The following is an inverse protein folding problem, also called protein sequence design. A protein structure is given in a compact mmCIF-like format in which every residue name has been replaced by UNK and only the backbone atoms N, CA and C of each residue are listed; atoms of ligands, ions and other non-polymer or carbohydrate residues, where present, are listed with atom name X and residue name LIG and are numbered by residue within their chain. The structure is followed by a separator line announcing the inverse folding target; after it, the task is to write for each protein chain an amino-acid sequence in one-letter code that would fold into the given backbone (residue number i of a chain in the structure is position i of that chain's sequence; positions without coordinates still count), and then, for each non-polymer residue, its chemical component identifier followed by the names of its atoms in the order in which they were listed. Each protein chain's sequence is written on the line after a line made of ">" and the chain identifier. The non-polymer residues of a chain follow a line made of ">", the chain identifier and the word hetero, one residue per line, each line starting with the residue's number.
data_IF_245753470078
#
_entry.id   IF_245753470078
#
_cell.length_a   1.000
_cell.length_b   1.000
_cell.length_c   1.000
_cell.angle_alpha   90.00
_cell.angle_beta   90.00
_cell.angle_gamma   90.00
#
_symmetry.space_group_name_H-M   'P 1'
#
loop_
_entity.id
_entity.type
_entity.pdbx_description
1 polymer ?
#
# COMPACT_ATOMS: atom_id res chain seq x y z
N UNK A 1 5.23 -2.09 21.89
CA UNK A 1 5.13 -2.07 20.07
C UNK A 1 4.04 -2.72 20.13
N UNK A 2 2.74 -2.45 19.64
CA UNK A 2 2.33 -3.46 19.18
C UNK A 2 2.04 -3.29 17.69
N UNK A 3 1.97 -4.58 17.25
CA UNK A 3 1.90 -4.64 15.72
C UNK A 3 0.63 -5.08 15.58
N UNK A 4 -0.10 -4.40 14.39
CA UNK A 4 -1.54 -4.84 14.40
C UNK A 4 -1.71 -5.92 13.84
N UNK A 5 -2.16 -6.55 15.21
CA UNK A 5 -2.42 -8.19 14.83
C UNK A 5 -3.78 -7.90 13.91
N UNK A 6 -3.54 -8.46 12.83
CA UNK A 6 -4.24 -9.39 12.16
C UNK A 6 -5.60 -9.91 12.68
N UNK A 7 -7.06 -9.43 13.21
CA UNK A 7 -7.76 -10.52 13.84
C UNK A 7 -7.89 -11.59 12.64
N UNK A 8 -8.14 -12.73 13.32
CA UNK A 8 -8.71 -14.78 12.78
C UNK A 8 -10.14 -13.67 12.26
N UNK A 9 -10.74 -13.57 10.97
CA UNK A 9 -11.77 -13.48 10.75
C UNK A 9 -13.20 -14.71 11.58
N UNK A 10 -13.52 -13.48 11.77
CA UNK A 10 -14.78 -14.50 12.73
C UNK A 10 -16.26 -14.40 11.68
N UNK A 11 -17.61 -15.05 12.08
CA UNK A 11 -18.54 -15.12 11.33
C UNK A 11 -19.43 -13.62 10.97
N UNK A 12 -19.31 -12.63 12.23
CA UNK A 12 -19.13 -11.13 11.96
C UNK A 12 -18.52 -10.42 10.73
N UNK A 13 -17.39 -10.79 10.62
CA UNK A 13 -16.97 -9.91 9.69
C UNK A 13 -17.07 -10.48 8.21
N UNK A 14 -18.04 -11.62 8.04
CA UNK A 14 -18.16 -11.55 6.38
C UNK A 14 -19.98 -11.29 6.25
N UNK A 15 -20.23 -10.11 7.13
CA UNK A 15 -21.58 -9.53 7.26
C UNK A 15 -21.74 -8.69 6.30
N UNK A 16 -20.63 -7.41 6.64
CA UNK A 16 -20.35 -5.96 6.45
C UNK A 16 -18.74 -6.46 5.37
N UNK A 17 -18.37 -6.79 4.42
CA UNK A 17 -16.59 -6.99 3.86
C UNK A 17 -16.76 -6.52 2.51
N UNK A 18 -15.58 -6.63 1.88
CA UNK A 18 -14.57 -6.65 0.76
C UNK A 18 -13.70 -7.80 1.18
N UNK A 19 -14.27 -9.20 0.55
CA UNK A 19 -13.66 -10.26 0.74
C UNK A 19 -12.19 -10.43 -0.77
N UNK A 20 -10.92 -10.75 -0.40
CA UNK A 20 -9.84 -10.41 -1.47
C UNK A 20 -9.28 -12.07 -1.88
N UNK A 21 -10.09 -12.84 -1.31
CA UNK A 21 -9.55 -14.33 -1.35
C UNK A 21 -10.18 -14.92 -2.74
N UNK A 22 -10.85 -14.12 -3.52
CA UNK A 22 -11.27 -14.71 -4.74
C UNK A 22 -10.51 -14.04 -5.72
N UNK A 23 -10.86 -14.35 -6.93
CA UNK A 23 -10.44 -13.78 -8.13
C UNK A 23 -10.79 -12.56 -8.61
N UNK A 24 -12.32 -12.24 -8.43
CA UNK A 24 -12.82 -11.33 -8.48
C UNK A 24 -13.24 -10.32 -7.15
N UNK A 25 -13.18 -8.99 -6.70
CA UNK A 25 -13.79 -8.36 -5.07
C UNK A 25 -15.04 -9.02 -4.70
N UNK A 26 -15.15 -9.42 -4.04
CA UNK A 26 -16.21 -9.62 -3.34
C UNK A 26 -17.21 -9.31 -2.30
N UNK A 27 -18.04 -8.00 -2.17
CA UNK A 27 -18.51 -7.26 -1.42
C UNK A 27 -19.67 -7.72 -0.58
N UNK A 28 -19.68 -7.62 0.64
CA UNK A 28 -20.86 -8.33 1.33
C UNK A 28 -21.67 -7.61 2.18
N UNK A 29 -22.82 -6.95 1.75
CA UNK A 29 -23.39 -5.69 2.49
C UNK A 29 -24.99 -6.59 2.94
N UNK A 30 -25.23 -6.42 3.96
CA UNK A 30 -26.07 -7.32 5.06
C UNK A 30 -26.68 -8.48 4.03
N UNK A 31 -25.78 -9.49 4.28
CA UNK A 31 -25.70 -10.39 3.54
C UNK A 31 -25.90 -10.72 2.21
N UNK A 32 -26.02 -9.61 1.35
CA UNK A 32 -26.36 -9.53 -0.14
C UNK A 32 -24.58 -9.24 -0.78
N UNK A 33 -24.22 -10.40 -1.49
CA UNK A 33 -23.07 -10.68 -1.96
C UNK A 33 -23.28 -9.65 -3.54
N UNK A 34 -22.35 -8.93 -3.94
CA UNK A 34 -22.09 -8.39 -4.90
C UNK A 34 -20.59 -8.97 -5.35
N UNK A 35 -20.67 -8.62 -6.45
CA UNK A 35 -19.15 -8.99 -7.35
C UNK A 35 -18.87 -8.20 -8.13
N UNK A 36 -17.41 -7.65 -7.96
CA UNK A 36 -17.35 -6.74 -8.97
C UNK A 36 -15.36 -7.18 -9.57
N UNK A 37 -15.39 -7.11 -10.63
CA UNK A 37 -14.06 -7.78 -11.45
C UNK A 37 -13.53 -6.83 -11.60
N UNK A 38 -13.16 -5.31 -11.33
CA UNK A 38 -11.85 -4.58 -11.47
C UNK A 38 -12.26 -3.43 -10.39
N UNK A 39 -11.42 -2.54 -10.51
CA UNK A 39 -11.14 -1.55 -10.03
C UNK A 39 -12.72 -0.42 -9.43
N UNK A 40 -13.48 -0.29 -11.27
CA UNK A 40 -14.39 0.83 -11.41
C UNK A 40 -15.46 0.38 -10.90
N UNK A 41 -15.82 -1.28 -11.25
CA UNK A 41 -16.79 -1.55 -10.55
C UNK A 41 -16.94 -1.54 -8.82
N UNK A 42 -15.90 -1.53 -8.51
CA UNK A 42 -15.42 -1.87 -7.08
C UNK A 42 -16.34 -0.73 -6.42
N UNK A 43 -15.29 0.36 -7.07
CA UNK A 43 -15.55 1.96 -6.66
C UNK A 43 -17.34 2.02 -6.72
N UNK A 44 -17.54 1.90 -7.66
CA UNK A 44 -19.18 2.48 -7.91
C UNK A 44 -20.11 1.83 -7.05
N UNK A 45 -19.58 0.23 -6.66
CA UNK A 45 -20.56 -0.48 -5.57
C UNK A 45 -20.06 0.30 -3.97
N UNK A 46 -19.42 0.37 -4.04
CA UNK A 46 -18.67 1.45 -2.71
C UNK A 46 -18.99 2.74 -2.23
N UNK A 47 -19.27 3.38 -3.45
CA UNK A 47 -20.12 4.87 -3.62
C UNK A 47 -21.49 4.75 -3.27
N UNK A 48 -22.03 3.43 -3.93
CA UNK A 48 -23.67 3.33 -4.19
C UNK A 48 -23.50 2.97 -2.40
N UNK A 49 -22.87 2.43 -2.07
CA UNK A 49 -23.71 1.88 -0.41
C UNK A 49 -22.35 2.76 0.52
N UNK A 50 -21.93 3.83 0.41
CA UNK A 50 -20.89 4.65 1.06
C UNK A 50 -21.73 4.67 2.38
N UNK A 51 -23.13 5.20 2.32
CA UNK A 51 -24.18 5.29 3.63
C UNK A 51 -24.07 4.11 4.46
N UNK A 52 -24.44 3.40 4.03
CA UNK A 52 -24.76 1.58 5.11
C UNK A 52 -22.92 1.24 5.19
N UNK A 53 -22.72 1.59 4.55
CA UNK A 53 -20.80 1.40 5.04
C UNK A 53 -20.25 2.23 5.48
N UNK A 54 -20.08 3.24 5.82
CA UNK A 54 -20.06 3.93 6.94
C UNK A 54 -20.41 4.33 8.14
N UNK A 55 -21.82 4.02 8.05
CA UNK A 55 -22.41 3.77 9.54
C UNK A 55 -22.04 2.34 10.22
N UNK A 56 -21.24 1.31 10.18
CA UNK A 56 -20.53 0.00 10.29
C UNK A 56 -18.86 0.14 10.06
N UNK A 57 -18.75 -0.75 11.07
CA UNK A 57 -17.12 -1.80 10.87
C UNK A 57 -17.17 -1.97 9.77
N UNK A 58 -16.71 -1.63 8.40
CA UNK A 58 -16.22 -2.81 6.98
C UNK A 58 -14.78 -3.37 7.80
N UNK A 59 -15.26 -4.75 7.09
CA UNK A 59 -14.34 -6.02 6.96
C UNK A 59 -13.56 -6.37 5.63
N UNK A 60 -12.13 -5.92 5.63
CA UNK A 60 -11.00 -6.24 4.62
C UNK A 60 -11.16 -8.04 4.68
N UNK A 61 -11.62 -8.89 4.21
CA UNK A 61 -11.07 -10.42 4.47
C UNK A 61 -10.17 -10.65 3.72
N UNK A 62 -8.82 -11.15 3.91
CA UNK A 62 -8.15 -11.45 2.83
C UNK A 62 -7.15 -12.99 3.98
N UNK A 63 -6.17 -13.58 2.46
CA UNK A 63 -5.34 -14.75 2.96
C UNK A 63 -4.13 -14.80 2.44
N UNK A 64 -3.18 -15.63 2.67
CA UNK A 64 -1.97 -15.67 2.40
C UNK A 64 -1.99 -15.47 0.71
N UNK A 65 -2.98 -15.85 0.24
CA UNK A 65 -2.85 -15.79 -1.34
C UNK A 65 -3.95 -14.76 -2.19
N UNK A 66 -4.01 -13.73 -1.31
CA UNK A 66 -4.36 -12.31 -1.60
C UNK A 66 -3.43 -11.29 -2.21
N UNK A 67 -3.59 -11.01 -3.50
CA UNK A 67 -2.14 -10.29 -4.11
C UNK A 67 -2.23 -8.98 -3.14
N UNK A 68 -1.20 -8.18 -2.50
CA UNK A 68 -0.90 -7.16 -2.41
C UNK A 68 -1.78 -6.02 -3.45
N UNK A 69 -1.97 -6.06 -4.38
CA UNK A 69 -2.62 -4.67 -5.52
C UNK A 69 -3.72 -5.23 -5.39
N UNK A 70 -4.33 -6.06 -4.54
CA UNK A 70 -6.11 -6.28 -4.24
C UNK A 70 -6.42 -5.62 -3.26
N UNK A 71 -5.23 -5.60 -2.05
CA UNK A 71 -5.46 -4.59 -0.88
C UNK A 71 -5.22 -3.19 -1.39
N UNK A 72 -4.10 -3.09 -1.66
CA UNK A 72 -3.89 -1.24 -2.81
C UNK A 72 -4.95 -0.73 -3.10
N UNK A 73 -5.64 -1.58 -4.05
CA UNK A 73 -6.47 -0.86 -4.79
C UNK A 73 -8.06 -0.68 -3.62
N UNK A 74 -7.96 -1.58 -2.42
CA UNK A 74 -9.27 -1.68 -1.83
C UNK A 74 -8.92 -0.29 -0.92
N UNK A 75 -8.16 -0.05 -0.49
CA UNK A 75 -7.31 1.05 0.85
C UNK A 75 -7.26 1.87 -0.20
N UNK A 76 -7.29 2.50 -1.25
CA UNK A 76 -7.64 3.86 -2.51
C UNK A 76 -8.31 3.90 -1.90
N UNK A 77 -9.33 2.96 -2.84
CA UNK A 77 -11.16 3.32 -2.69
C UNK A 77 -11.84 3.79 -1.47
N UNK A 78 -11.09 3.29 -0.29
CA UNK A 78 -11.85 3.62 0.81
C UNK A 78 -11.12 5.10 1.35
N UNK A 79 -10.16 5.23 0.90
CA UNK A 79 -9.50 6.46 1.18
C UNK A 79 -9.91 7.47 0.25
N UNK A 80 -10.73 7.33 -1.10
CA UNK A 80 -11.18 7.84 -1.99
C UNK A 80 -12.38 8.33 -2.02
N UNK A 81 -13.03 7.51 -0.89
CA UNK A 81 -14.49 7.56 -0.68
C UNK A 81 -14.59 7.89 1.03
N UNK A 82 -13.35 8.51 1.90
CA UNK A 82 -13.43 9.00 2.65
C UNK A 82 -14.21 7.64 3.81
N UNK A 83 -14.08 6.63 4.02
CA UNK A 83 -14.32 5.46 4.31
C UNK A 83 -13.26 4.92 6.11
N UNK A 84 -13.00 5.55 6.80
CA UNK A 84 -12.42 5.24 7.77
C UNK A 84 -12.57 4.10 8.64
N UNK A 85 -13.79 3.76 8.98
CA UNK A 85 -13.69 2.43 9.51
C UNK A 85 -14.29 1.63 9.13
N UNK A 86 -13.03 0.95 8.95
CA UNK A 86 -12.53 -0.60 8.28
C UNK A 86 -11.59 -1.20 9.21
N UNK A 87 -11.58 -2.56 9.32
CA UNK A 87 -10.64 -3.71 9.93
C UNK A 87 -9.77 -4.62 8.83
N UNK A 88 -8.54 -4.97 9.13
CA UNK A 88 -8.49 -6.26 8.22
C UNK A 88 -8.46 -7.37 8.99
N UNK A 89 -9.32 -8.48 8.12
CA UNK A 89 -9.25 -9.84 8.92
C UNK A 89 -8.80 -10.80 7.72
N UNK A 90 -7.67 -11.90 8.78
CA UNK A 90 -6.86 -12.89 8.15
C UNK A 90 -8.25 -14.32 7.70
N UNK A 91 -8.16 -14.87 7.12
CA UNK A 91 -9.01 -15.96 7.09
C UNK A 91 -7.39 -17.18 7.22
N UNK A 92 -6.46 -17.71 6.92
CA UNK A 92 -5.44 -18.50 6.99
C UNK A 92 -4.71 -17.77 8.70
N UNK A 93 -4.83 -16.42 9.36
CA UNK A 93 -4.43 -16.31 10.34
C UNK A 93 -2.83 -15.24 10.19
N UNK A 94 -2.71 -15.50 8.85
CA UNK A 94 -1.38 -15.05 8.15
C UNK A 94 -1.43 -13.46 7.93
N UNK A 95 -0.03 -12.88 8.74
CA UNK A 95 -0.12 -11.38 9.22
C UNK A 95 -0.22 -10.80 7.75
N UNK A 96 -0.98 -9.96 7.57
CA UNK A 96 -1.52 -8.85 6.51
C UNK A 96 -0.10 -9.04 5.94
N UNK A 97 -0.48 -9.32 4.09
CA UNK A 97 0.84 -9.11 3.48
C UNK A 97 1.44 -7.35 3.85
N UNK A 98 2.83 -7.46 3.92
CA UNK A 98 3.73 -6.70 4.68
C UNK A 98 3.14 -4.78 3.82
N UNK A 99 2.14 -3.98 4.21
CA UNK A 99 1.97 -3.00 4.07
C UNK A 99 2.51 -2.39 5.36
N UNK A 100 3.96 -1.94 5.59
CA UNK A 100 4.04 -1.66 6.72
C UNK A 100 3.50 -0.34 6.51
N UNK A 101 2.75 -0.21 8.48
CA UNK A 101 2.16 1.41 8.76
C UNK A 101 2.67 2.46 8.31
N UNK A 102 2.52 2.96 7.98
CA UNK A 102 2.54 4.78 7.79
C UNK A 102 3.08 5.15 8.80
N UNK A 103 4.19 4.78 9.81
CA UNK A 103 4.52 5.37 10.76
C UNK A 103 5.03 6.82 9.96
N UNK A 104 4.29 7.48 10.92
CA UNK A 104 5.10 8.92 11.16
C UNK A 104 6.31 8.52 12.03
N UNK A 105 7.08 8.17 11.95
CA UNK A 105 8.10 8.21 12.65
C UNK A 105 8.62 9.66 12.69
N UNK A 106 8.16 10.27 14.43
CA UNK A 106 9.33 11.35 14.15
C UNK A 106 10.32 10.89 14.52
N UNK A 107 11.14 10.72 13.28
CA UNK A 107 13.09 10.72 13.33
C UNK A 107 13.28 12.25 13.64
N UNK A 108 13.83 12.64 14.91
CA UNK A 108 14.42 13.58 15.07
C UNK A 108 15.63 13.69 14.12
N UNK A 109 15.70 14.72 12.99
CA UNK A 109 16.70 15.70 12.79
C UNK A 109 17.88 14.92 13.28
N UNK A 110 18.51 13.77 12.36
CA UNK A 110 20.35 13.73 12.82
C UNK A 110 20.61 12.67 11.59
N UNK A 111 21.45 13.16 10.59
CA UNK A 111 22.32 12.24 10.07
C UNK A 111 21.58 11.02 8.71
N UNK A 112 20.77 10.97 8.03
CA UNK A 112 20.94 10.09 7.01
C UNK A 112 21.88 9.92 5.94
N UNK A 113 22.83 9.43 6.47
CA UNK A 113 23.83 8.77 5.75
C UNK A 113 24.22 7.21 5.83
N UNK A 114 22.84 6.58 4.71
CA UNK A 114 22.50 5.46 4.42
C UNK A 114 24.01 4.90 3.65
N UNK A 115 25.10 4.91 4.42
CA UNK A 115 26.24 4.13 3.78
C UNK A 115 26.65 2.91 3.47
N UNK A 116 24.88 2.13 3.75
CA UNK A 116 24.64 0.97 2.82
C UNK A 116 24.13 1.22 1.21
N UNK A 117 25.36 0.93 0.90
CA UNK A 117 24.97 1.01 -1.12
C UNK A 117 23.69 -0.07 -1.24
N UNK A 118 23.90 -0.93 -0.54
CA UNK A 118 23.16 -1.79 -1.23
C UNK A 118 21.18 -1.92 -1.12
N UNK A 119 21.09 -0.64 -0.43
CA UNK A 119 19.54 0.06 -0.39
C UNK A 119 19.23 0.58 -1.58
N UNK A 120 18.45 -0.12 -2.23
CA UNK A 120 17.25 0.93 -3.13
C UNK A 120 17.05 2.21 -2.45
N UNK A 121 17.19 3.62 -2.54
CA UNK A 121 16.40 4.77 -2.08
C UNK A 121 16.21 5.15 -3.22
N UNK A 122 14.88 5.59 -3.18
CA UNK A 122 13.94 6.80 -3.88
C UNK A 122 13.40 8.01 -3.09
N UNK A 123 14.28 9.14 -3.43
CA UNK A 123 13.70 10.42 -3.03
C UNK A 123 12.93 11.49 -3.66
N UNK A 124 11.54 11.51 -2.97
CA UNK A 124 10.67 12.43 -3.84
C UNK A 124 10.70 13.94 -2.92
N UNK A 125 11.30 14.53 -4.66
CA UNK A 125 11.24 16.32 -4.32
C UNK A 125 10.03 16.92 -4.95
N UNK A 126 10.91 18.09 -5.29
CA UNK A 126 9.25 18.86 -4.75
C UNK A 126 8.76 18.90 -6.74
N UNK A 127 10.15 19.11 -7.87
CA UNK A 127 9.79 18.73 -9.04
C UNK A 127 10.45 17.92 -9.84
N UNK A 128 11.17 16.83 -9.04
CA UNK A 128 11.74 15.73 -9.62
C UNK A 128 11.97 14.46 -8.66
N UNK A 129 12.27 13.51 -8.90
CA UNK A 129 13.00 12.14 -7.82
C UNK A 129 14.41 11.99 -8.26
N UNK A 130 14.87 11.31 -7.22
CA UNK A 130 16.06 10.57 -7.17
C UNK A 130 16.15 9.04 -6.34
N UNK A 131 16.74 8.70 -7.39
CA UNK A 131 16.86 7.36 -7.26
C UNK A 131 18.11 6.72 -7.30
N UNK A 132 18.85 5.82 -6.28
CA UNK A 132 20.23 5.05 -5.99
C UNK A 132 19.60 3.81 -5.24
N UNK A 133 21.21 2.96 -5.77
CA UNK A 133 21.42 1.99 -5.69
C UNK A 133 23.27 1.20 -5.88
N UNK A 134 23.67 0.30 -5.20
CA UNK A 134 25.28 0.27 -5.05
C UNK A 134 26.41 1.59 -5.76
N UNK A 135 25.90 2.74 -5.40
CA UNK A 135 26.79 4.14 -5.29
C UNK A 135 26.20 4.68 -6.22
N UNK A 136 25.46 3.64 -7.45
CA UNK A 136 25.10 4.72 -8.67
C UNK A 136 23.58 5.37 -8.31
N UNK A 137 23.95 6.62 -8.71
CA UNK A 137 22.65 7.62 -8.30
C UNK A 137 22.28 8.32 -9.60
N UNK A 138 20.54 8.63 -9.90
CA UNK A 138 20.20 8.94 -10.77
C UNK A 138 19.03 10.05 -10.42
N UNK A 139 18.92 11.11 -10.81
CA UNK A 139 18.08 12.17 -11.29
C UNK A 139 16.71 11.63 -12.10
N UNK A 140 15.86 11.72 -11.97
CA UNK A 140 14.70 11.69 -12.29
C UNK A 140 13.82 12.51 -12.52
N UNK A 141 13.42 13.00 -13.49
CA UNK A 141 12.00 13.82 -14.23
C UNK A 141 11.25 13.37 -13.97
N UNK A 142 11.04 12.34 -14.51
CA UNK A 142 9.58 11.23 -14.56
C UNK A 142 9.60 10.18 -13.88
N UNK A 143 8.52 9.79 -13.47
CA UNK A 143 8.24 8.51 -12.88
C UNK A 143 8.95 7.17 -13.69
N UNK A 144 8.88 7.36 -15.11
CA UNK A 144 9.30 6.27 -15.86
C UNK A 144 10.74 6.39 -16.13
N UNK A 145 11.64 6.73 -15.49
CA UNK A 145 13.18 6.84 -15.47
C UNK A 145 13.07 6.14 -13.94
N UNK A 146 12.57 6.25 -13.21
CA UNK A 146 12.14 5.07 -12.31
C UNK A 146 12.30 4.16 -12.33
N UNK A 147 10.94 3.87 -13.31
CA UNK A 147 10.60 2.36 -13.66
C UNK A 147 12.03 2.11 -14.66
N UNK A 148 12.51 2.42 -15.21
CA UNK A 148 13.55 2.28 -16.27
C UNK A 148 15.13 1.91 -15.26
N UNK A 149 15.12 2.35 -14.37
CA UNK A 149 16.43 2.47 -13.11
C UNK A 149 16.14 1.26 -12.34
N UNK A 150 15.13 0.89 -12.17
CA UNK A 150 14.34 -0.51 -11.28
C UNK A 150 14.40 -1.73 -12.39
N UNK A 151 14.03 -1.57 -13.76
CA UNK A 151 14.59 -2.46 -14.18
C UNK A 151 15.66 -3.03 -14.67
N UNK A 152 16.51 -1.99 -15.15
CA UNK A 152 18.17 -2.55 -15.36
C UNK A 152 18.77 -2.32 -14.09
N UNK A 153 18.54 -2.52 -13.21
CA UNK A 153 18.98 -2.73 -11.82
C UNK A 153 18.22 -3.66 -11.23
N UNK A 154 16.87 -4.80 -11.78
CA UNK A 154 16.61 -5.60 -10.91
C UNK A 154 17.06 -7.26 -10.66
N UNK A 155 18.62 -7.69 -10.93
CA UNK A 155 19.00 -8.45 -10.48
C UNK A 155 20.11 -8.39 -9.19
N UNK A 156 19.90 -7.04 -8.94
CA UNK A 156 20.52 -6.22 -7.89
C UNK A 156 19.80 -5.82 -6.64
N UNK A 157 18.78 -5.23 -6.57
CA UNK A 157 17.50 -4.88 -5.98
C UNK A 157 17.34 -5.98 -4.97
N UNK A 158 17.46 -5.77 -3.53
CA UNK A 158 16.68 -6.54 -2.57
C UNK A 158 15.54 -6.29 -2.18
N UNK A 159 14.27 -7.23 -2.21
CA UNK A 159 13.34 -6.66 -1.91
C UNK A 159 12.68 -6.36 -0.35
N UNK A 160 13.89 -6.42 0.41
CA UNK A 160 13.61 -6.03 1.60
C UNK A 160 14.26 -5.26 1.94
N UNK A 161 15.25 -4.74 1.12
CA UNK A 161 16.09 -3.06 1.49
C UNK A 161 16.00 -1.94 0.32
N UNK A 162 14.19 -1.74 0.33
CA UNK A 162 13.93 -0.27 -0.20
C UNK A 162 13.10 0.97 0.31
N UNK A 163 13.94 1.69 0.53
CA UNK A 163 13.36 2.87 1.14
C UNK A 163 12.79 3.98 0.10
N UNK A 164 11.61 4.63 0.55
CA UNK A 164 11.14 5.91 -0.25
C UNK A 164 10.90 6.92 0.75
N UNK A 165 11.69 8.04 0.49
CA UNK A 165 12.00 9.24 0.88
C UNK A 165 11.24 10.46 0.62
N UNK A 166 10.39 11.16 1.33
CA UNK A 166 9.57 11.87 1.08
C UNK A 166 9.73 13.65 1.95
N UNK A 167 9.13 14.80 1.89
CA UNK A 167 9.06 15.71 2.37
C UNK A 167 8.01 15.51 3.71
N UNK A 168 8.10 16.11 5.05
CA UNK A 168 7.10 15.82 5.87
C UNK A 168 5.95 16.21 5.40
N UNK A 169 5.62 17.24 4.34
CA UNK A 169 4.53 18.05 3.96
C UNK A 169 3.79 17.01 2.63
N UNK A 170 4.85 16.11 2.05
CA UNK A 170 4.04 15.43 1.12
C UNK A 170 3.05 14.69 0.93
N UNK A 171 2.00 15.39 -0.09
CA UNK A 171 0.96 15.04 -0.48
C UNK A 171 0.39 12.85 -0.71
N UNK A 172 -0.20 12.53 -0.07
CA UNK A 172 -0.52 10.85 -0.52
C UNK A 172 -0.24 10.99 -2.22
N UNK A 173 -0.98 11.82 -2.55
CA UNK A 173 -1.17 12.09 -4.53
C UNK A 173 0.32 12.07 -5.09
N UNK A 174 1.64 12.53 -4.53
CA UNK A 174 2.59 12.94 -5.02
C UNK A 174 3.31 11.51 -4.59
N UNK A 175 3.36 10.58 -3.37
CA UNK A 175 3.66 9.36 -2.87
C UNK A 175 3.10 8.18 -4.01
N UNK A 176 1.87 8.01 -3.73
CA UNK A 176 1.33 7.23 -4.53
C UNK A 176 1.66 6.35 -6.26
N UNK A 177 2.14 7.53 -6.82
CA UNK A 177 2.51 6.98 -8.24
C UNK A 177 3.98 6.06 -7.72
N UNK A 178 4.94 6.19 -6.92
CA UNK A 178 5.91 5.72 -6.90
C UNK A 178 5.59 4.69 -5.63
N UNK A 179 4.62 4.13 -5.03
CA UNK A 179 3.66 3.31 -4.18
C UNK A 179 3.71 2.13 -5.21
N UNK A 180 2.71 2.95 -6.60
CA UNK A 180 2.15 2.19 -7.17
C UNK A 180 3.42 1.13 -8.21
N UNK A 181 4.41 1.90 -8.38
CA UNK A 181 5.50 1.51 -9.33
C UNK A 181 6.03 0.81 -9.17
N UNK A 182 6.54 0.50 -7.21
CA UNK A 182 6.86 -0.40 -6.70
C UNK A 182 6.36 -1.42 -6.34
N UNK A 183 5.01 -1.42 -6.06
CA UNK A 183 3.94 -3.21 -6.41
C UNK A 183 3.66 -3.33 -7.38
N UNK A 184 3.46 -2.83 -8.66
CA UNK A 184 3.92 -3.00 -10.27
C UNK A 184 4.83 -3.86 -10.23
N UNK A 185 5.95 -3.76 -9.52
CA UNK A 185 7.58 -4.60 -9.82
C UNK A 185 7.59 -5.66 -8.64
N UNK A 186 6.71 -6.14 -7.92
CA UNK A 186 6.29 -6.92 -6.73
C UNK A 186 7.57 -6.96 -5.56
N UNK A 187 7.42 -5.35 -5.74
CA UNK A 187 8.28 -5.02 -4.38
C UNK A 187 7.82 -4.13 -3.17
N UNK A 188 7.29 -5.32 -2.08
CA UNK A 188 6.05 -4.95 -1.11
C UNK A 188 7.00 -4.91 0.20
N UNK A 189 8.43 -5.00 0.17
CA UNK A 189 8.77 -4.49 2.06
C UNK A 189 9.68 -3.38 1.22
N UNK A 190 9.00 -2.02 1.77
CA UNK A 190 9.62 -0.53 1.51
C UNK A 190 9.44 0.13 2.68
N UNK A 191 10.25 1.00 3.14
CA UNK A 191 10.28 1.92 4.37
C UNK A 191 9.99 3.02 3.69
N UNK A 192 8.82 3.69 4.60
CA UNK A 192 8.74 5.50 4.41
C UNK A 192 9.69 6.34 5.48
N UNK A 193 10.38 7.41 5.01
CA UNK A 193 10.88 7.81 5.47
C UNK A 193 10.35 9.79 5.22
N UNK A 194 10.84 10.41 6.70
CA UNK A 194 10.87 11.82 5.90
C UNK A 194 11.82 12.57 6.30
N UNK A 195 12.26 13.67 5.21
CA UNK A 195 13.49 14.16 5.53
C UNK A 195 12.92 15.85 5.91
N UNK A 196 13.56 16.40 6.52
CA UNK A 196 13.14 17.86 6.86
C UNK A 196 13.55 18.89 6.17
#
# INVERSE_FOLDING_TARGET
>A
MIEPKADIASSEDFNYCINLTHSNYIVVINEKRYNAANKQELTKLIRKNKKMITNRQLSIIYNSATTPGKMVTVLDILTEQDIKRFKLASVDGKPVPHIQDIKKENTSSKDTNFSDSTILTIIIKDTCLDISLLKNVMGCKKLDDVESFILNNKKYIDPYKIVVIGRKDLGYKDLKPVISLLIKHEYFNFKLLTKD
#
